data_IF_915627644853
#
_entry.id   IF_915627644853
#
_cell.length_a   1.000
_cell.length_b   1.000
_cell.length_c   1.000
_cell.angle_alpha   90.00
_cell.angle_beta   90.00
_cell.angle_gamma   90.00
#
_symmetry.space_group_name_H-M   'P 1'
#
loop_
_entity.id
_entity.type
_entity.pdbx_description
1 polymer ?
#
# COMPACT_ATOMS: atom_id res chain seq x y z
N UNK A 1 -37.37 53.62 -0.97
CA UNK A 1 -37.88 53.83 -2.58
C UNK A 1 -36.91 52.86 -3.32
N UNK A 2 -37.38 51.81 -3.25
CA UNK A 2 -38.08 51.31 -4.45
C UNK A 2 -37.82 49.85 -4.84
N UNK A 3 -38.08 48.77 -4.86
CA UNK A 3 -39.66 48.04 -4.54
C UNK A 3 -39.68 47.56 -6.44
N UNK A 4 -39.69 46.41 -6.44
CA UNK A 4 -40.34 45.57 -7.54
C UNK A 4 -39.32 44.36 -8.12
N UNK A 5 -40.23 43.66 -7.91
CA UNK A 5 -41.22 42.79 -7.56
C UNK A 5 -41.85 42.01 -9.06
N UNK A 6 -41.91 41.02 -9.05
CA UNK A 6 -43.05 40.52 -10.10
C UNK A 6 -42.47 39.12 -10.55
N UNK A 7 -42.83 38.36 -10.06
CA UNK A 7 -43.79 37.17 -10.53
C UNK A 7 -44.25 36.71 -11.49
N UNK A 8 -45.04 35.29 -11.53
CA UNK A 8 -45.91 34.71 -12.17
C UNK A 8 -45.65 33.70 -13.77
N UNK A 9 -46.08 32.52 -14.32
CA UNK A 9 -47.34 31.97 -14.08
C UNK A 9 -46.21 30.63 -14.65
N UNK A 10 -47.04 29.16 -13.81
CA UNK A 10 -47.75 28.48 -14.38
C UNK A 10 -48.32 28.36 -15.44
N UNK A 11 -48.00 26.70 -16.17
CA UNK A 11 -49.31 26.28 -16.30
C UNK A 11 -48.56 25.23 -17.36
N UNK A 12 -49.37 24.34 -17.06
CA UNK A 12 -50.36 23.25 -17.83
C UNK A 12 -50.77 22.74 -18.78
N UNK A 13 -50.62 21.78 -19.06
CA UNK A 13 -51.69 20.26 -19.44
C UNK A 13 -50.93 19.68 -20.41
N UNK A 14 -51.31 18.15 -19.58
CA UNK A 14 -51.89 16.90 -20.53
C UNK A 14 -52.22 16.57 -21.47
N UNK A 15 -52.06 14.96 -21.48
CA UNK A 15 -52.53 13.77 -22.17
C UNK A 15 -51.78 13.47 -23.26
N UNK A 16 -51.09 11.64 -23.61
CA UNK A 16 -52.41 11.33 -23.46
C UNK A 16 -51.52 9.06 -23.53
N UNK A 17 -52.78 9.07 -23.08
CA UNK A 17 -52.20 7.34 -22.72
C UNK A 17 -52.22 6.17 -23.74
N UNK A 18 -51.37 5.61 -23.82
CA UNK A 18 -52.02 4.21 -24.64
C UNK A 18 -51.52 3.16 -23.88
N UNK A 19 -52.46 2.20 -23.11
CA UNK A 19 -52.96 1.00 -22.92
C UNK A 19 -52.74 0.29 -23.72
N UNK A 20 -52.15 -0.81 -23.64
CA UNK A 20 -52.82 -2.25 -24.91
C UNK A 20 -51.96 -3.38 -23.50
N UNK A 21 -52.90 -4.44 -23.31
CA UNK A 21 -53.23 -5.90 -23.12
C UNK A 21 -52.46 -6.93 -22.28
N UNK A 22 -52.66 -7.37 -21.91
CA UNK A 22 -52.23 -8.49 -20.96
C UNK A 22 -52.72 -9.71 -21.66
N UNK A 23 -51.42 -10.55 -21.92
CA UNK A 23 -52.08 -11.94 -22.13
C UNK A 23 -51.34 -12.77 -21.16
N UNK A 24 -52.93 -13.44 -20.33
CA UNK A 24 -52.34 -14.42 -19.33
C UNK A 24 -52.96 -15.84 -20.68
N UNK A 25 -51.95 -16.42 -19.97
CA UNK A 25 -51.95 -18.08 -20.39
C UNK A 25 -51.50 -18.83 -19.47
N UNK A 26 -52.70 -20.15 -19.17
CA UNK A 26 -53.18 -20.97 -18.01
C UNK A 26 -52.43 -22.16 -17.91
N UNK A 27 -52.24 -22.34 -17.03
CA UNK A 27 -51.38 -23.60 -16.20
C UNK A 27 -51.95 -24.47 -17.25
N UNK A 28 -50.82 -25.90 -17.51
CA UNK A 28 -51.13 -27.72 -17.14
C UNK A 28 -50.63 -28.46 -16.36
N UNK A 29 -51.03 -28.60 -15.30
CA UNK A 29 -50.43 -29.66 -14.53
C UNK A 29 -49.90 -30.90 -15.53
N UNK A 30 -49.55 -32.42 -15.60
CA UNK A 30 -49.99 -33.84 -15.37
C UNK A 30 -48.35 -34.36 -14.55
N UNK A 31 -49.42 -34.45 -13.34
CA UNK A 31 -49.21 -35.93 -12.88
C UNK A 31 -49.10 -37.20 -13.43
N UNK A 32 -47.89 -38.30 -12.98
CA UNK A 32 -48.02 -39.26 -13.14
C UNK A 32 -47.47 -40.05 -12.05
N UNK A 33 -47.72 -40.98 -11.35
CA UNK A 33 -47.21 -41.72 -10.44
C UNK A 33 -46.23 -43.73 -10.90
N UNK A 34 -45.44 -43.61 -10.04
CA UNK A 34 -45.41 -45.32 -9.49
C UNK A 34 -44.92 -45.33 -10.76
N UNK A 35 -43.70 -46.48 -10.36
CA UNK A 35 -43.94 -47.51 -9.27
C UNK A 35 -42.27 -48.17 -8.95
N UNK A 36 -42.63 -48.41 -7.64
CA UNK A 36 -41.37 -49.68 -6.42
C UNK A 36 -40.73 -50.64 -7.69
N UNK A 37 -39.19 -51.09 -7.32
CA UNK A 37 -39.05 -52.33 -7.24
C UNK A 37 -38.11 -52.90 -5.95
N UNK A 38 -38.09 -53.27 -5.27
CA UNK A 38 -37.12 -54.10 -4.49
C UNK A 38 -36.66 -54.91 -5.08
N UNK A 39 -34.99 -55.08 -4.32
CA UNK A 39 -34.39 -56.26 -4.31
C UNK A 39 -33.00 -56.45 -3.88
N UNK A 40 -33.17 -57.21 -3.09
CA UNK A 40 -32.36 -57.40 -1.70
C UNK A 40 -30.56 -57.96 -2.32
N UNK A 41 -29.49 -57.32 -1.36
CA UNK A 41 -28.24 -58.31 -1.08
C UNK A 41 -27.59 -59.76 -1.84
N UNK A 42 -26.20 -59.58 -1.65
CA UNK A 42 -25.86 -60.11 -1.23
C UNK A 42 -24.40 -59.43 -1.07
N UNK A 43 -23.16 -59.56 0.08
CA UNK A 43 -21.93 -59.36 0.16
C UNK A 43 -20.97 -60.35 0.04
N UNK A 44 -19.72 -60.79 -0.92
CA UNK A 44 -18.90 -61.19 -0.46
C UNK A 44 -17.38 -60.78 -0.83
N UNK A 45 -16.35 -60.52 0.24
CA UNK A 45 -14.99 -60.00 -0.16
C UNK A 45 -14.49 -61.56 -0.77
N UNK A 46 -13.12 -60.64 -1.46
CA UNK A 46 -12.31 -61.77 -1.32
C UNK A 46 -11.04 -60.50 -2.16
N UNK A 47 -9.69 -60.90 -1.53
CA UNK A 47 -8.52 -59.82 -2.01
C UNK A 47 -8.11 -60.52 -2.99
N UNK A 48 -6.70 -59.69 -4.18
CA UNK A 48 -5.81 -60.17 -4.56
C UNK A 48 -5.15 -59.35 -5.09
N UNK A 49 -4.24 -58.64 -4.53
CA UNK A 49 -3.23 -58.40 -5.21
C UNK A 49 -2.88 -57.38 -6.64
N UNK A 50 -1.84 -56.80 -6.59
CA UNK A 50 -0.73 -56.22 -6.96
C UNK A 50 -0.93 -55.40 -8.41
N UNK A 51 0.14 -54.00 -8.01
CA UNK A 51 0.69 -53.57 -9.78
C UNK A 51 0.46 -52.11 -9.45
N UNK A 52 1.41 -51.40 -9.28
CA UNK A 52 1.94 -50.03 -9.05
C UNK A 52 0.94 -48.99 -10.18
N UNK A 53 0.70 -47.99 -9.60
CA UNK A 53 0.99 -46.57 -10.58
C UNK A 53 1.27 -45.60 -9.83
N UNK A 54 2.20 -45.24 -10.12
CA UNK A 54 3.17 -44.03 -9.47
C UNK A 54 2.04 -42.86 -9.85
N UNK A 55 1.31 -42.54 -9.01
CA UNK A 55 0.74 -41.06 -9.11
C UNK A 55 1.26 -39.90 -8.36
N UNK A 56 1.88 -39.90 -8.39
CA UNK A 56 2.73 -38.38 -7.88
C UNK A 56 1.63 -37.65 -6.71
N UNK A 57 1.61 -37.52 -5.85
CA UNK A 57 1.44 -36.83 -5.05
C UNK A 57 1.90 -35.54 -4.94
N UNK A 58 1.49 -34.35 -5.67
CA UNK A 58 1.80 -33.60 -5.35
C UNK A 58 1.45 -32.99 -3.87
N UNK A 59 2.25 -32.82 -3.17
CA UNK A 59 2.01 -32.57 -1.37
C UNK A 59 1.12 -31.59 -0.95
N UNK A 60 -0.30 -30.83 -1.55
CA UNK A 60 -0.77 -30.30 -1.16
C UNK A 60 -0.87 -30.34 0.17
N UNK A 61 0.02 -29.42 1.36
CA UNK A 61 -0.58 -29.15 2.58
C UNK A 61 -2.04 -29.30 3.17
N UNK A 62 -2.65 -29.88 4.15
CA UNK A 62 -4.08 -30.04 4.57
C UNK A 62 -4.43 -29.08 5.07
N UNK A 63 -3.98 -27.50 4.69
CA UNK A 63 -4.47 -26.07 5.04
C UNK A 63 -5.29 -25.42 3.45
N UNK A 64 -5.87 -24.55 3.91
CA UNK A 64 -6.85 -24.46 3.03
C UNK A 64 -6.44 -23.37 2.22
N UNK A 65 -7.10 -22.53 1.11
CA UNK A 65 -6.58 -21.62 0.51
C UNK A 65 -6.51 -20.24 0.85
N UNK A 66 -5.50 -19.33 0.53
CA UNK A 66 -5.66 -18.15 1.05
C UNK A 66 -5.68 -17.06 -0.35
N UNK A 67 -6.45 -16.16 -0.09
CA UNK A 67 -6.11 -14.91 -1.64
C UNK A 67 -4.88 -14.12 -0.80
N UNK A 68 -3.91 -13.24 -1.68
CA UNK A 68 -2.98 -12.39 -1.75
C UNK A 68 -2.67 -11.69 -2.90
N UNK A 69 -3.55 -10.17 -2.80
CA UNK A 69 -3.82 -9.35 -3.52
C UNK A 69 -3.00 -8.03 -3.20
N UNK A 70 -1.66 -8.08 -4.50
CA UNK A 70 -0.89 -7.06 -4.36
C UNK A 70 -1.19 -5.60 -5.40
N UNK A 71 -0.44 -5.02 -5.21
CA UNK A 71 -1.10 -3.86 -6.04
C UNK A 71 -0.15 -4.05 -7.64
N UNK A 72 0.86 -4.19 -7.37
CA UNK A 72 1.52 -3.59 -8.45
C UNK A 72 2.97 -4.24 -8.74
N UNK A 73 3.62 -4.91 -9.60
CA UNK A 73 5.24 -5.11 -9.92
C UNK A 73 6.49 -4.08 -10.02
N UNK A 74 5.92 -2.83 -10.36
CA UNK A 74 6.73 -1.66 -10.81
C UNK A 74 7.51 -1.06 -9.40
N UNK A 75 6.72 -1.98 -8.00
CA UNK A 75 7.74 -1.14 -7.46
C UNK A 75 8.34 -2.52 -7.29
N UNK A 76 9.70 -2.65 -6.35
CA UNK A 76 10.63 -3.51 -6.10
C UNK A 76 9.63 -4.54 -5.04
N UNK A 77 9.28 -3.83 -4.14
CA UNK A 77 9.30 -3.99 -2.51
C UNK A 77 7.79 -5.13 -2.19
N UNK A 78 6.72 -4.61 -3.51
CA UNK A 78 5.70 -5.31 -3.45
C UNK A 78 5.78 -6.79 -4.71
N UNK A 79 6.98 -7.28 -4.76
CA UNK A 79 7.60 -8.41 -5.25
C UNK A 79 7.91 -9.01 -4.21
N UNK A 80 8.89 -8.74 -3.10
CA UNK A 80 9.31 -9.28 -1.81
C UNK A 80 8.22 -9.48 -0.66
N UNK A 81 6.98 -8.48 -0.70
CA UNK A 81 6.01 -8.56 0.38
C UNK A 81 5.44 -9.82 -0.04
N UNK A 82 4.65 -10.09 -1.64
CA UNK A 82 3.93 -10.93 -1.97
C UNK A 82 4.98 -12.67 -2.54
N UNK A 83 5.97 -12.66 -2.18
CA UNK A 83 7.07 -13.28 -1.94
C UNK A 83 7.05 -13.93 -0.57
N UNK A 84 7.06 -13.13 0.45
CA UNK A 84 7.44 -13.28 1.84
C UNK A 84 6.05 -13.99 2.50
N UNK A 85 5.02 -13.08 2.10
CA UNK A 85 4.13 -13.86 2.53
C UNK A 85 3.46 -15.20 1.70
N UNK A 86 3.20 -15.38 0.57
CA UNK A 86 3.71 -16.57 -0.05
C UNK A 86 4.54 -17.94 0.49
N UNK A 87 5.65 -17.74 0.82
CA UNK A 87 6.74 -18.62 1.34
C UNK A 87 5.92 -18.89 2.74
N UNK A 88 5.88 -18.01 3.77
CA UNK A 88 5.81 -18.26 5.03
C UNK A 88 3.83 -19.08 4.96
N UNK A 89 3.49 -18.61 4.35
CA UNK A 89 1.76 -19.71 4.22
C UNK A 89 1.97 -21.17 3.63
N UNK A 90 2.70 -21.00 2.71
CA UNK A 90 3.11 -22.00 2.07
C UNK A 90 3.83 -23.13 3.34
N UNK A 91 4.78 -22.17 3.89
CA UNK A 91 5.97 -23.46 4.81
C UNK A 91 4.47 -23.70 6.05
N UNK A 92 3.51 -23.13 6.62
CA UNK A 92 2.42 -23.46 7.54
C UNK A 92 1.18 -24.38 6.79
N UNK A 93 2.17 -24.87 5.39
CA UNK A 93 0.82 -25.65 4.42
C UNK A 93 -0.42 -25.25 4.06
N UNK A 94 -0.67 -23.68 3.70
CA UNK A 94 -1.24 -23.29 3.02
C UNK A 94 -1.24 -23.07 1.57
N UNK A 95 -2.39 -23.46 0.80
CA UNK A 95 -1.89 -22.98 -0.51
C UNK A 95 -2.21 -21.41 -0.81
N UNK A 96 -1.47 -21.13 -1.64
CA UNK A 96 -1.71 -19.43 -2.01
C UNK A 96 -2.06 -18.98 -3.33
N UNK A 97 -3.25 -18.13 -3.46
CA UNK A 97 -3.38 -17.37 -5.01
C UNK A 97 -2.58 -15.86 -4.61
N UNK A 98 -1.74 -16.04 -5.06
CA UNK A 98 -1.11 -14.86 -5.24
C UNK A 98 -1.10 -13.72 -6.78
N UNK A 99 -2.11 -12.35 -6.42
CA UNK A 99 -1.89 -12.18 -7.49
C UNK A 99 -1.23 -10.51 -7.83
N UNK A 100 -0.63 -10.02 -8.71
CA UNK A 100 -0.70 -7.99 -9.06
C UNK A 100 -1.75 -8.13 -9.96
N UNK A 101 -1.86 -6.91 -9.73
CA UNK A 101 -2.89 -5.91 -10.07
C UNK A 101 -2.46 -5.01 -11.38
N UNK A 102 -1.29 -4.35 -11.20
CA UNK A 102 -0.22 -3.84 -12.17
C UNK A 102 -1.15 -2.18 -12.04
N UNK A 103 -1.48 -1.51 -11.02
CA UNK A 103 -1.85 -0.19 -10.72
C UNK A 103 -3.46 -0.27 -11.13
N UNK A 104 -4.57 -1.89 -11.89
CA UNK A 104 -5.22 -1.53 -12.30
C UNK A 104 -6.57 -2.07 -11.29
N UNK A 105 -7.55 -1.51 -11.05
CA UNK A 105 -8.08 -1.14 -10.08
C UNK A 105 -9.64 -2.31 -10.56
N UNK A 106 -9.80 -2.47 -11.33
CA UNK A 106 -10.74 -3.32 -11.87
C UNK A 106 -10.32 -4.92 -11.84
N UNK A 107 -8.86 -4.78 -11.94
CA UNK A 107 -8.49 -5.95 -12.44
C UNK A 107 -7.92 -6.54 -11.01
N UNK A 108 -7.90 -6.09 -9.99
CA UNK A 108 -7.85 -5.92 -8.38
C UNK A 108 -9.43 -6.64 -7.54
N UNK A 109 -10.21 -6.02 -8.40
CA UNK A 109 -11.63 -6.21 -7.85
C UNK A 109 -11.95 -7.60 -8.53
N UNK A 110 -11.38 -7.32 -9.93
CA UNK A 110 -11.94 -9.17 -10.42
C UNK A 110 -11.30 -10.12 -9.64
N UNK A 111 -9.49 -10.03 -9.54
CA UNK A 111 -8.69 -10.84 -8.73
C UNK A 111 -9.22 -11.34 -7.31
N UNK A 112 -9.73 -10.39 -6.83
CA UNK A 112 -10.29 -10.95 -5.30
C UNK A 112 -11.38 -11.35 -5.28
N UNK A 113 -12.23 -11.25 -6.00
CA UNK A 113 -14.04 -11.74 -6.94
C UNK A 113 -13.60 -13.13 -7.05
N UNK A 114 -12.40 -13.50 -7.59
CA UNK A 114 -12.05 -15.21 -8.22
C UNK A 114 -11.72 -15.83 -7.07
N UNK A 115 -10.71 -15.04 -6.01
CA UNK A 115 -10.34 -15.62 -5.12
C UNK A 115 -11.45 -16.29 -3.65
N UNK A 116 -12.66 -15.05 -3.74
CA UNK A 116 -13.57 -15.56 -3.11
C UNK A 116 -14.52 -16.57 -3.67
N UNK A 117 -14.03 -16.58 -4.97
CA UNK A 117 -14.96 -17.82 -5.88
C UNK A 117 -14.37 -19.51 -5.86
N UNK A 118 -13.15 -19.38 -5.44
CA UNK A 118 -12.37 -20.09 -5.89
C UNK A 118 -12.83 -20.79 -4.29
N UNK A 119 -12.76 -20.21 -2.98
CA UNK A 119 -12.99 -20.55 -2.03
C UNK A 119 -12.16 -19.89 -0.56
N UNK A 120 -11.36 -18.93 -0.90
CA UNK A 120 -10.25 -18.49 -0.34
C UNK A 120 -11.09 -18.60 1.22
N UNK A 121 -10.14 -19.00 2.32
CA UNK A 121 -10.86 -19.02 3.78
C UNK A 121 -10.30 -18.24 4.66
N UNK A 122 -9.47 -16.76 3.82
CA UNK A 122 -8.69 -15.74 4.11
C UNK A 122 -8.10 -14.88 3.21
N UNK A 123 -8.36 -13.43 3.37
CA UNK A 123 -7.88 -12.66 2.25
C UNK A 123 -7.14 -11.93 2.89
N UNK A 124 -5.58 -11.50 2.50
CA UNK A 124 -4.72 -10.42 2.63
C UNK A 124 -4.55 -9.31 1.39
N UNK A 125 -5.01 -8.33 1.66
CA UNK A 125 -5.32 -7.29 0.70
C UNK A 125 -4.42 -6.13 0.84
N UNK A 126 -2.96 -5.81 0.05
CA UNK A 126 -2.41 -4.13 -0.46
C UNK A 126 -3.44 -4.18 -1.59
N UNK A 127 -4.45 -2.58 -1.37
CA UNK A 127 -5.11 -2.04 -1.89
C UNK A 127 -4.32 -0.90 -3.43
N UNK A 128 -4.64 -1.01 -4.27
CA UNK A 128 -4.32 0.22 -5.09
C UNK A 128 -4.68 1.34 -4.55
N UNK A 129 -5.71 1.53 -4.18
CA UNK A 129 -7.04 2.40 -3.74
C UNK A 129 -7.73 2.16 -2.70
N UNK A 130 -7.53 2.64 -1.68
CA UNK A 130 -7.95 1.75 -0.64
C UNK A 130 -9.73 2.04 -0.16
N UNK A 131 -10.43 3.53 -1.04
CA UNK A 131 -11.96 3.43 -1.28
C UNK A 131 -12.35 2.45 -2.04
N UNK A 132 -11.99 1.63 -3.24
CA UNK A 132 -12.51 0.99 -4.74
C UNK A 132 -12.76 -0.57 -3.68
N UNK A 133 -12.70 -0.68 -2.79
CA UNK A 133 -12.86 -2.15 -2.42
C UNK A 133 -13.73 -2.41 -2.12
N UNK A 134 -15.17 -1.86 -0.94
CA UNK A 134 -16.25 -2.34 -0.52
C UNK A 134 -17.03 -2.59 -0.78
N UNK A 135 -17.53 -2.92 -2.13
CA UNK A 135 -18.17 -4.12 -2.54
C UNK A 135 -17.81 -5.66 -2.52
N UNK A 136 -16.84 -5.47 -3.09
CA UNK A 136 -15.95 -6.75 -3.25
C UNK A 136 -15.63 -7.56 -1.79
N UNK A 137 -15.82 -6.31 -0.65
CA UNK A 137 -15.26 -6.94 0.65
C UNK A 137 -16.77 -7.21 1.45
N UNK A 138 -17.51 -6.66 1.22
CA UNK A 138 -18.95 -6.99 1.09
C UNK A 138 -19.43 -8.96 0.82
N UNK A 139 -19.09 -9.33 -0.63
CA UNK A 139 -19.26 -10.25 -1.09
C UNK A 139 -18.07 -11.17 -0.14
N UNK A 140 -17.00 -10.67 0.21
CA UNK A 140 -16.06 -11.73 1.01
C UNK A 140 -16.75 -12.27 2.38
N UNK A 141 -17.32 -10.99 3.28
CA UNK A 141 -18.06 -11.02 4.05
C UNK A 141 -19.59 -11.79 3.84
N UNK A 142 -20.30 -11.86 3.05
CA UNK A 142 -21.21 -12.73 2.81
C UNK A 142 -20.51 -14.50 2.56
N UNK A 143 -19.73 -14.18 2.15
CA UNK A 143 -18.86 -15.66 2.04
C UNK A 143 -18.34 -16.29 3.59
N UNK A 144 -18.34 -15.49 4.58
CA UNK A 144 -17.32 -15.36 5.37
C UNK A 144 -16.06 -15.76 5.75
N UNK A 145 -15.65 -15.05 4.48
CA UNK A 145 -14.27 -14.99 4.67
C UNK A 145 -13.44 -13.17 5.18
N UNK A 146 -12.83 -13.66 5.58
CA UNK A 146 -12.10 -12.70 7.01
C UNK A 146 -11.08 -11.92 6.14
N UNK A 147 -10.77 -10.76 6.16
CA UNK A 147 -9.91 -9.67 5.09
C UNK A 147 -9.09 -9.31 6.22
N UNK A 148 -7.52 -9.28 5.61
CA UNK A 148 -6.56 -8.44 6.21
C UNK A 148 -6.41 -7.31 5.18
N UNK A 149 -6.13 -6.28 5.62
CA UNK A 149 -5.45 -5.17 4.94
C UNK A 149 -3.61 -5.12 5.50
N UNK A 150 -3.04 -5.21 4.23
CA UNK A 150 -1.42 -5.48 4.46
C UNK A 150 -1.36 -3.85 3.46
N UNK A 151 -0.18 -3.27 4.78
CA UNK A 151 0.20 -2.31 4.83
C UNK A 151 -0.40 -1.22 4.51
N UNK A 152 -1.75 -0.98 3.63
CA UNK A 152 -2.42 -0.33 2.57
C UNK A 152 -3.88 -0.65 3.63
N UNK A 153 -3.91 1.06 4.51
CA UNK A 153 -5.42 0.86 5.31
C UNK A 153 -6.47 0.70 4.16
N UNK A 154 -7.83 -0.19 4.10
CA UNK A 154 -9.03 -0.30 3.08
C UNK A 154 -9.74 0.51 4.08
N UNK A 155 -10.23 1.14 3.35
CA UNK A 155 -11.39 2.64 3.81
C UNK A 155 -12.39 2.22 3.66
N UNK A 156 -13.87 3.02 3.99
CA UNK A 156 -14.92 3.04 3.53
C UNK A 156 -15.75 1.46 3.75
N UNK A 157 -14.94 0.54 4.19
CA UNK A 157 -15.83 -0.41 4.69
C UNK A 157 -15.52 -1.25 5.87
N UNK A 158 -16.90 -1.66 6.34
CA UNK A 158 -16.85 -2.26 7.58
C UNK A 158 -16.21 -4.02 7.74
N UNK A 159 -16.04 -4.12 6.33
CA UNK A 159 -15.55 -5.89 6.28
C UNK A 159 -14.30 -6.07 5.89
N UNK A 160 -13.26 -5.21 6.96
CA UNK A 160 -12.03 -5.28 6.95
C UNK A 160 -11.48 -5.47 8.44
N UNK A 161 -10.91 -6.89 8.78
CA UNK A 161 -11.05 -7.43 10.27
C UNK A 161 -9.76 -6.91 10.83
N UNK A 162 -8.70 -7.25 10.30
CA UNK A 162 -7.68 -6.41 10.83
C UNK A 162 -6.38 -5.61 9.74
N UNK A 163 -5.63 -4.90 10.03
CA UNK A 163 -4.55 -4.10 9.56
C UNK A 163 -3.18 -4.39 9.86
N UNK A 164 -2.17 -5.39 9.07
CA UNK A 164 -1.21 -4.74 9.65
C UNK A 164 -0.12 -4.02 8.76
N UNK A 165 0.78 -3.12 8.86
CA UNK A 165 1.52 -2.21 8.89
C UNK A 165 2.61 -2.04 9.70
N UNK A 166 3.12 -0.81 9.39
CA UNK A 166 4.30 0.07 10.46
C UNK A 166 3.60 1.26 10.57
N UNK A 167 4.37 2.19 11.47
CA UNK A 167 3.86 2.96 12.48
C UNK A 167 4.04 4.07 11.08
N UNK A 168 3.21 4.40 10.30
CA UNK A 168 2.97 5.15 9.35
C UNK A 168 3.36 6.72 9.56
N UNK A 169 3.42 7.52 10.80
CA UNK A 169 3.56 8.61 11.43
C UNK A 169 4.89 8.83 11.71
N UNK A 170 5.38 7.64 12.56
CA UNK A 170 6.82 7.75 12.40
C UNK A 170 7.50 7.52 11.57
N UNK A 171 7.17 6.54 10.49
CA UNK A 171 7.83 6.88 9.36
C UNK A 171 7.63 8.27 8.77
N UNK A 172 6.80 9.27 8.58
CA UNK A 172 7.30 10.46 7.85
C UNK A 172 7.96 11.56 9.09
N UNK A 173 7.92 11.09 10.34
CA UNK A 173 9.30 11.78 11.73
C UNK A 173 10.44 11.61 10.82
N UNK A 174 10.93 10.35 10.99
CA UNK A 174 11.79 9.61 9.90
C UNK A 174 12.43 10.32 9.27
N UNK A 175 12.05 10.41 8.00
CA UNK A 175 11.67 10.99 6.72
C UNK A 175 12.22 12.75 6.82
N UNK A 176 11.63 13.31 7.67
CA UNK A 176 12.22 14.80 7.93
C UNK A 176 13.48 14.44 8.75
N UNK A 177 13.62 13.89 9.69
CA UNK A 177 14.62 13.63 10.60
C UNK A 177 16.03 13.27 9.91
N UNK A 178 15.95 12.49 8.59
CA UNK A 178 16.67 12.12 7.67
C UNK A 178 17.41 13.28 7.21
N UNK A 179 16.14 14.75 6.98
CA UNK A 179 16.66 15.45 5.69
C UNK A 179 17.64 16.63 6.79
N UNK A 180 17.18 16.60 7.91
CA UNK A 180 17.55 17.37 9.24
C UNK A 180 19.08 16.96 9.23
N UNK A 181 19.30 15.95 9.35
CA UNK A 181 20.60 15.06 9.59
C UNK A 181 21.34 15.36 8.76
N UNK A 182 20.55 15.15 7.34
CA UNK A 182 21.51 15.36 6.38
C UNK A 182 22.37 17.10 6.04
N UNK A 183 20.59 18.05 6.82
CA UNK A 183 21.44 19.68 6.80
C UNK A 183 22.42 19.89 7.62
N UNK A 184 22.63 18.97 8.68
CA UNK A 184 23.68 18.74 10.13
C UNK A 184 22.76 19.74 11.15
N UNK A 185 21.44 19.86 11.02
CA UNK A 185 20.62 20.35 11.58
C UNK A 185 20.38 19.44 13.12
N UNK A 186 19.97 18.17 12.78
CA UNK A 186 20.23 17.55 14.24
C UNK A 186 20.90 16.32 14.11
N UNK A 187 20.81 15.53 15.04
CA UNK A 187 21.07 14.05 14.84
C UNK A 187 20.09 12.77 14.02
N UNK A 188 20.48 11.33 14.29
CA UNK A 188 19.34 10.64 13.69
C UNK A 188 18.15 10.36 14.76
N UNK A 189 18.31 10.98 15.82
CA UNK A 189 17.56 10.94 17.25
C UNK A 189 16.73 11.74 17.02
N UNK A 190 16.82 12.88 16.10
CA UNK A 190 16.03 14.17 16.26
C UNK A 190 16.87 15.45 17.26
N UNK A 191 17.81 15.12 17.81
CA UNK A 191 18.49 16.26 18.60
C UNK A 191 19.28 16.55 17.92
N UNK A 192 19.12 18.40 18.05
CA UNK A 192 19.88 19.26 17.91
C UNK A 192 21.28 19.66 17.77
N UNK A 193 22.16 19.78 16.68
CA UNK A 193 23.60 19.27 16.95
C UNK A 193 23.80 20.66 17.40
N UNK A 194 24.99 20.79 18.20
CA UNK A 194 25.84 22.07 18.95
C UNK A 194 26.14 22.77 17.78
N UNK A 195 26.71 22.31 16.59
CA UNK A 195 26.86 23.42 15.67
C UNK A 195 26.29 23.46 14.67
N UNK A 196 24.92 23.12 14.71
CA UNK A 196 23.73 23.39 13.34
C UNK A 196 24.43 24.20 12.23
N UNK A 197 24.34 24.56 11.65
CA UNK A 197 24.43 25.74 10.69
C UNK A 197 23.44 26.29 10.72
N UNK A 198 23.70 27.83 10.02
CA UNK A 198 22.72 28.83 10.24
C UNK A 198 22.06 29.03 8.75
N UNK A 199 20.76 28.46 8.47
CA UNK A 199 19.90 28.95 7.42
C UNK A 199 19.63 30.50 6.86
N UNK A 200 19.39 30.19 5.94
CA UNK A 200 18.12 29.25 5.08
C UNK A 200 18.86 28.26 4.02
N UNK A 201 18.04 27.35 4.75
CA UNK A 201 17.81 26.23 3.40
C UNK A 201 16.99 26.00 2.45
N UNK A 202 17.11 26.37 1.24
CA UNK A 202 15.82 26.09 0.33
C UNK A 202 15.33 24.31 0.27
N UNK A 203 14.24 23.80 0.63
CA UNK A 203 13.65 22.61 0.18
C UNK A 203 12.55 22.48 -0.43
N UNK A 204 12.36 21.51 -1.10
CA UNK A 204 10.82 21.45 -1.79
C UNK A 204 10.61 19.87 -0.94
N UNK A 205 8.86 19.47 -0.95
CA UNK A 205 8.31 18.54 -0.67
C UNK A 205 7.56 18.35 -1.45
N UNK A 206 7.70 16.50 -1.36
CA UNK A 206 7.38 15.65 -2.03
C UNK A 206 6.66 14.74 -1.21
N UNK A 207 5.18 14.58 -1.37
CA UNK A 207 3.82 13.43 -1.05
C UNK A 207 4.03 12.17 -1.70
N UNK A 208 3.28 11.41 -0.79
CA UNK A 208 2.99 10.22 -1.35
C UNK A 208 1.53 10.36 -2.44
N UNK A 209 0.98 8.98 -2.87
CA UNK A 209 -0.15 8.88 -3.37
C UNK A 209 -1.52 9.37 -2.58
N UNK A 210 -2.18 10.36 -3.35
CA UNK A 210 -3.54 10.24 -2.46
C UNK A 210 -4.49 9.01 -1.90
N UNK A 211 -4.89 8.57 -2.94
CA UNK A 211 -5.05 7.14 -3.08
C UNK A 211 -5.01 6.31 -1.91
N UNK A 212 -4.00 6.38 -1.24
CA UNK A 212 -2.96 5.93 -0.07
C UNK A 212 -3.22 6.19 1.20
N UNK A 213 -3.74 5.96 1.62
CA UNK A 213 -3.98 6.50 3.73
C UNK A 213 -2.91 6.13 4.26
N UNK A 214 -1.47 5.96 3.83
CA UNK A 214 -0.58 5.66 4.17
C UNK A 214 0.27 7.29 4.34
N UNK A 215 0.42 7.84 2.83
CA UNK A 215 0.95 8.50 2.76
C UNK A 215 0.40 10.33 3.63
N UNK A 216 -0.89 10.04 3.74
CA UNK A 216 -1.24 11.16 4.57
C UNK A 216 -0.77 11.42 6.24
N UNK A 217 -0.23 10.28 6.98
CA UNK A 217 0.35 9.84 7.96
C UNK A 217 1.71 10.08 7.46
N UNK A 218 2.57 9.62 6.30
CA UNK A 218 3.76 10.26 6.20
C UNK A 218 3.76 12.24 6.11
N UNK A 219 3.24 12.46 5.46
CA UNK A 219 2.94 14.25 5.20
C UNK A 219 2.87 14.37 6.61
N UNK A 220 1.89 14.19 7.36
CA UNK A 220 1.77 14.55 8.45
C UNK A 220 3.23 14.71 9.52
N UNK A 221 3.15 13.70 10.36
CA UNK A 221 4.96 12.98 10.56
C UNK A 221 5.85 13.75 10.61
N UNK A 222 6.27 14.02 8.70
CA UNK A 222 7.39 14.76 8.60
C UNK A 222 6.77 16.53 8.39
N UNK A 223 5.82 16.83 7.95
CA UNK A 223 5.10 18.30 8.40
C UNK A 223 5.47 18.61 10.01
N UNK A 224 4.73 17.75 10.59
CA UNK A 224 4.58 18.13 11.75
C UNK A 224 6.91 18.65 12.83
N UNK A 225 7.21 17.99 11.92
CA UNK A 225 8.80 17.86 12.61
C UNK A 225 9.10 19.04 11.54
N UNK A 226 9.02 19.29 10.24
CA UNK A 226 10.00 20.50 9.46
C UNK A 226 8.98 21.79 9.81
N UNK A 227 7.97 21.70 10.25
CA UNK A 227 6.81 23.24 10.39
C UNK A 227 7.79 24.35 11.41
N UNK A 228 8.19 23.73 12.72
CA UNK A 228 8.99 24.78 13.72
C UNK A 228 9.93 25.41 12.77
N UNK A 229 11.09 24.74 11.76
CA UNK A 229 11.99 25.16 11.44
C UNK A 229 11.63 25.86 9.81
N UNK A 230 10.72 25.67 9.11
CA UNK A 230 9.97 26.69 8.41
C UNK A 230 9.43 27.73 8.67
N UNK A 231 8.51 27.50 10.14
CA UNK A 231 7.88 28.67 10.39
C UNK A 231 9.00 29.60 11.35
N UNK A 232 10.00 29.59 11.36
CA UNK A 232 11.22 30.81 11.89
C UNK A 232 12.34 31.07 10.89
N UNK A 233 12.45 30.35 9.22
CA UNK A 233 12.71 30.82 8.24
C UNK A 233 13.99 30.29 8.35
N UNK A 234 14.51 28.96 9.43
CA UNK A 234 15.73 28.21 9.18
C UNK A 234 15.15 27.27 7.53
N UNK A 235 14.11 26.52 7.14
CA UNK A 235 13.63 26.16 6.10
C UNK A 235 12.95 26.90 5.44
N UNK A 236 13.11 26.56 3.99
CA UNK A 236 12.12 27.42 3.22
C UNK A 236 11.73 26.82 1.87
N UNK A 237 10.73 26.50 2.19
CA UNK A 237 9.92 25.55 0.51
C UNK A 237 10.07 26.88 -0.36
N UNK A 238 10.87 26.78 -1.17
CA UNK A 238 11.40 28.06 -2.25
C UNK A 238 10.10 27.97 -3.00
N UNK A 239 9.50 26.75 -3.47
CA UNK A 239 8.57 26.89 -4.46
C UNK A 239 7.52 27.20 -3.89
N UNK A 240 7.18 27.38 -2.73
CA UNK A 240 5.91 27.80 -1.90
C UNK A 240 4.63 26.44 -1.87
N UNK A 241 4.43 25.13 -2.31
CA UNK A 241 3.93 24.21 -2.31
C UNK A 241 4.14 23.13 -1.43
N UNK A 242 3.51 23.67 -0.32
CA UNK A 242 3.06 23.82 1.41
C UNK A 242 1.86 22.40 1.45
N UNK A 243 1.34 22.57 1.04
CA UNK A 243 -0.35 21.95 0.66
C UNK A 243 -0.15 20.41 0.46
N UNK A 244 -0.22 18.98 0.88
CA UNK A 244 -0.57 17.37 0.64
C UNK A 244 -0.94 17.50 -1.00
N UNK A 245 -1.75 17.88 -1.05
CA UNK A 245 -2.49 17.98 -2.50
C UNK A 245 -1.41 19.02 -3.82
N UNK A 246 -0.95 19.72 -3.39
CA UNK A 246 0.17 20.08 -4.09
C UNK A 246 1.33 19.52 -4.44
N UNK A 247 2.02 18.95 -3.60
CA UNK A 247 3.07 18.09 -3.30
C UNK A 247 2.57 16.37 -3.53
N UNK A 248 1.44 16.33 -3.93
CA UNK A 248 1.13 14.49 -4.03
C UNK A 248 1.53 14.23 -5.03
N UNK A 249 2.10 12.52 -5.23
CA UNK A 249 2.04 11.90 -6.57
C UNK A 249 1.48 10.84 -6.35
N UNK A 250 0.31 11.14 -7.57
CA UNK A 250 0.02 9.89 -8.33
C UNK A 250 0.35 8.46 -8.22
N UNK A 251 -0.48 7.52 -7.82
CA UNK A 251 0.01 6.06 -7.53
C UNK A 251 1.91 5.79 -7.51
N UNK A 252 2.39 7.19 -6.50
CA UNK A 252 3.74 7.06 -6.38
C UNK A 252 4.87 6.33 -7.56
N UNK A 253 4.45 7.33 -8.55
CA UNK A 253 5.41 7.03 -9.68
C UNK A 253 6.59 7.94 -9.89
N UNK A 254 7.57 7.51 -10.37
CA UNK A 254 8.76 8.62 -10.24
C UNK A 254 8.70 9.28 -11.31
N UNK A 255 7.93 8.77 -12.30
CA UNK A 255 8.03 9.79 -13.74
C UNK A 255 7.42 11.21 -13.20
N UNK A 256 6.13 10.99 -12.79
CA UNK A 256 5.52 12.29 -12.13
C UNK A 256 6.28 13.11 -11.47
N UNK A 257 6.94 12.51 -10.62
CA UNK A 257 8.24 12.57 -9.53
C UNK A 257 9.08 13.59 -10.04
N UNK A 258 9.65 12.94 -11.21
CA UNK A 258 10.94 13.77 -12.04
C UNK A 258 10.11 14.77 -13.00
N UNK A 259 9.08 14.71 -13.79
CA UNK A 259 8.52 15.72 -14.04
C UNK A 259 8.00 16.93 -12.92
N UNK A 260 7.67 16.73 -12.14
CA UNK A 260 7.74 17.53 -10.78
C UNK A 260 8.62 18.74 -10.57
N UNK A 261 9.47 17.94 -10.42
CA UNK A 261 10.65 18.57 -9.91
C UNK A 261 11.48 19.09 -11.11
N UNK A 262 11.57 19.02 -12.62
CA UNK A 262 11.58 19.57 -13.37
C UNK A 262 10.91 21.15 -13.81
N UNK A 263 9.95 20.95 -13.58
CA UNK A 263 8.88 21.89 -13.42
C UNK A 263 9.15 23.27 -12.21
N UNK A 264 9.37 22.58 -11.00
CA UNK A 264 10.32 23.17 -9.41
C UNK A 264 11.79 24.11 -10.07
N UNK A 265 12.28 23.56 -10.68
CA UNK A 265 13.38 23.51 -10.91
C UNK A 265 13.68 25.17 -11.82
N UNK A 266 12.71 24.76 -13.10
CA UNK A 266 12.81 25.19 -14.37
C UNK A 266 11.93 27.13 -13.74
N UNK A 267 10.95 26.60 -13.04
CA UNK A 267 10.10 28.12 -12.19
C UNK A 267 11.09 28.30 -11.19
N UNK A 268 11.49 28.11 -10.49
CA UNK A 268 11.70 28.70 -8.98
C UNK A 268 13.02 28.66 -8.80
N UNK A 269 13.84 27.75 -9.48
CA UNK A 269 15.36 27.80 -9.22
C UNK A 269 16.63 28.35 -10.31
N UNK A 270 15.26 29.29 -11.03
CA UNK A 270 16.22 29.39 -12.62
C UNK A 270 17.08 31.44 -12.28
N UNK A 271 16.60 31.76 -10.77
CA UNK A 271 17.77 33.21 -10.33
C UNK A 271 18.77 32.59 -10.26
N UNK A 272 19.34 31.08 -10.25
CA UNK A 272 20.82 30.39 -9.97
C UNK A 272 20.45 29.99 -8.29
N UNK A 273 19.51 30.11 -7.74
CA UNK A 273 19.45 29.30 -6.14
C UNK A 273 19.57 28.12 -6.46
N UNK A 274 20.17 27.24 -5.66
CA UNK A 274 20.21 26.00 -5.20
C UNK A 274 18.97 25.27 -4.24
N UNK A 275 18.85 24.16 -4.08
CA UNK A 275 17.75 23.24 -3.63
C UNK A 275 18.76 22.58 -2.88
N UNK A 276 18.80 22.43 -1.33
CA UNK A 276 19.66 21.98 -0.37
C UNK A 276 19.27 20.41 -0.01
N UNK A 277 17.68 20.73 0.19
CA UNK A 277 17.10 19.29 0.68
C UNK A 277 15.85 19.10 -0.12
N UNK A 278 15.46 18.20 -0.72
CA UNK A 278 14.05 17.28 -1.21
C UNK A 278 13.41 16.14 -0.09
N UNK A 279 12.21 17.15 0.40
CA UNK A 279 12.18 15.51 1.09
C UNK A 279 10.73 14.81 0.03
N UNK A 280 11.02 13.73 0.25
CA UNK A 280 11.10 12.77 -1.03
C UNK A 280 10.41 11.66 0.01
N UNK A 281 8.60 10.84 -0.09
CA UNK A 281 8.20 9.70 1.15
C UNK A 281 8.69 8.34 0.55
N UNK A 282 8.91 8.21 -0.58
CA UNK A 282 9.57 6.42 -1.28
C UNK A 282 10.68 6.76 -1.91
N UNK A 283 11.36 5.49 -2.35
CA UNK A 283 12.67 5.56 -3.10
C UNK A 283 12.65 5.29 -4.82
N UNK A 284 11.55 5.26 -5.15
CA UNK A 284 11.26 5.17 -6.58
C UNK A 284 10.85 6.34 -6.98
N UNK A 285 9.71 7.68 -6.18
CA UNK A 285 10.08 9.05 -6.43
C UNK A 285 11.71 9.65 -6.26
N UNK A 286 12.34 9.18 -5.49
CA UNK A 286 13.70 9.70 -5.26
C UNK A 286 14.45 10.08 -6.18
N UNK A 287 14.57 8.32 -7.13
CA UNK A 287 14.93 8.50 -8.11
C UNK A 287 14.55 9.09 -9.76
N UNK A 288 13.28 9.50 -9.20
CA UNK A 288 12.84 10.60 -10.54
C UNK A 288 13.45 11.91 -10.21
N UNK A 289 13.28 12.27 -9.17
CA UNK A 289 13.77 13.59 -8.71
C UNK A 289 15.05 13.88 -8.87
N UNK A 290 16.34 12.82 -8.83
CA UNK A 290 17.71 12.73 -8.64
C UNK A 290 17.78 12.51 -10.55
N UNK A 291 16.91 12.08 -10.90
CA UNK A 291 17.03 12.22 -12.72
C UNK A 291 16.98 14.01 -12.87
N UNK A 292 15.68 14.39 -12.46
CA UNK A 292 15.88 15.91 -12.79
C UNK A 292 16.43 16.66 -12.59
N UNK A 293 17.19 16.38 -10.94
CA UNK A 293 18.56 17.05 -10.42
C UNK A 293 19.73 17.21 -11.85
N UNK A 294 20.08 15.81 -12.04
CA UNK A 294 21.20 15.67 -12.71
C UNK A 294 20.80 16.09 -14.43
N UNK A 295 20.15 16.47 -14.76
CA UNK A 295 19.73 16.74 -15.62
C UNK A 295 19.47 18.43 -16.14
N UNK A 296 19.06 18.69 -14.50
CA UNK A 296 19.44 20.29 -14.57
C UNK A 296 20.54 20.80 -13.94
N UNK A 297 21.68 20.07 -14.45
CA UNK A 297 23.03 20.46 -14.54
C UNK A 297 23.87 20.27 -12.59
N UNK A 298 22.79 19.62 -11.61
CA UNK A 298 23.58 19.28 -10.29
C UNK A 298 24.14 17.85 -10.19
N UNK A 299 25.05 17.61 -9.37
CA UNK A 299 26.32 16.86 -10.00
C UNK A 299 26.63 16.20 -7.95
N UNK A 300 26.79 15.08 -8.09
CA UNK A 300 27.50 14.20 -6.59
C UNK A 300 28.59 15.20 -6.01
N UNK A 301 28.35 15.76 -4.86
CA UNK A 301 29.60 16.03 -4.19
C UNK A 301 28.81 17.23 -3.19
N UNK A 302 29.63 18.74 -4.19
CA UNK A 302 29.59 20.37 -2.89
C UNK A 302 28.37 20.80 -3.77
N UNK A 303 26.91 21.31 -3.54
CA UNK A 303 25.84 21.53 -3.89
C UNK A 303 24.94 20.71 -4.34
N UNK A 304 24.93 18.98 -3.85
CA UNK A 304 24.30 18.27 -4.15
C UNK A 304 23.26 18.36 -2.94
N UNK A 305 21.81 17.94 -3.70
CA UNK A 305 20.68 18.31 -2.65
C UNK A 305 20.66 17.22 -1.53
N UNK A 306 20.60 17.31 -0.31
CA UNK A 306 19.68 16.09 0.66
C UNK A 306 18.57 15.76 -0.05
N UNK A 307 18.59 13.90 0.07
CA UNK A 307 16.98 13.64 -0.72
C UNK A 307 16.93 12.56 0.02
N UNK A 308 15.92 12.46 0.95
CA UNK A 308 15.18 11.40 1.82
C UNK A 308 14.30 10.56 0.79
N UNK A 309 13.92 9.30 1.26
CA UNK A 309 13.54 8.20 0.54
C UNK A 309 12.35 7.09 1.42
N UNK A 310 12.30 5.91 0.90
CA UNK A 310 11.57 4.90 1.91
C UNK A 310 11.49 3.85 1.34
N UNK A 311 11.63 2.59 1.84
CA UNK A 311 11.53 1.42 1.65
C UNK A 311 12.53 0.60 1.26
N UNK A 312 13.94 1.06 1.51
CA UNK A 312 15.24 0.73 1.46
C UNK A 312 15.28 -0.10 -0.25
N UNK A 313 14.62 0.19 -1.14
CA UNK A 313 14.99 -0.44 -2.36
C UNK A 313 16.34 -0.61 -2.91
N UNK A 314 16.64 -1.66 -3.17
CA UNK A 314 18.60 -2.16 -3.90
C UNK A 314 18.77 -0.79 -4.25
N UNK A 315 18.42 -0.24 -5.81
CA UNK A 315 18.89 0.46 -6.47
C UNK A 315 18.84 1.95 -5.54
N UNK A 316 18.28 2.39 -4.93
CA UNK A 316 18.21 3.36 -3.92
C UNK A 316 19.48 3.34 -2.69
N UNK A 317 19.06 1.95 -2.08
CA UNK A 317 20.81 1.79 -1.03
C UNK A 317 21.98 1.99 -1.91
N UNK A 318 22.06 1.26 -3.13
CA UNK A 318 23.03 1.68 -3.86
C UNK A 318 23.39 3.51 -4.26
N UNK A 319 22.04 4.35 -4.44
CA UNK A 319 22.40 5.90 -4.69
C UNK A 319 22.83 6.29 -3.32
N UNK A 320 22.60 5.21 -1.74
CA UNK A 320 22.58 6.03 -1.13
C UNK A 320 24.33 5.87 -0.56
N UNK A 321 24.89 4.53 -1.00
CA UNK A 321 26.23 3.95 -0.75
C UNK A 321 27.17 5.01 -1.68
N UNK A 322 26.39 5.35 -2.92
CA UNK A 322 27.49 6.60 -4.32
C UNK A 322 27.19 7.95 -3.53
N UNK A 323 26.19 8.52 -2.74
CA UNK A 323 25.78 9.81 -1.99
C UNK A 323 24.77 10.19 -3.47
N UNK A 324 24.24 9.92 -4.35
CA UNK A 324 23.10 10.40 -5.16
C UNK A 324 22.07 10.47 -3.96
N UNK A 325 21.41 10.06 -3.09
CA UNK A 325 20.47 9.63 -2.71
C UNK A 325 21.19 9.63 -1.24
N UNK A 326 20.35 10.48 0.51
CA UNK A 326 21.41 10.72 1.62
C UNK A 326 20.42 9.39 2.25
N UNK A 327 19.24 9.34 2.40
CA UNK A 327 18.81 8.75 3.37
C UNK A 327 17.41 7.33 2.55
N UNK A 328 17.17 6.70 3.43
CA UNK A 328 15.68 5.94 2.87
C UNK A 328 15.10 5.26 4.58
N UNK A 329 14.21 5.33 4.43
CA UNK A 329 13.01 4.25 6.14
C UNK A 329 13.30 2.73 5.14
N UNK A 330 13.60 2.15 6.08
CA UNK A 330 13.96 0.73 5.78
C UNK A 330 12.40 0.49 6.78
N UNK A 331 11.66 -0.84 5.86
CA UNK A 331 10.51 -1.04 6.65
C UNK A 331 11.05 -2.40 6.14
N UNK A 332 11.04 -3.95 7.09
CA UNK A 332 11.43 -5.11 6.80
C UNK A 332 10.44 -5.64 6.33
N UNK A 333 10.15 -6.06 5.23
CA UNK A 333 8.61 -6.57 4.51
C UNK A 333 8.63 -8.11 5.48
N UNK A 334 9.38 -8.89 5.63
CA UNK A 334 9.73 -10.34 5.76
C UNK A 334 9.23 -10.42 7.31
N UNK A 335 8.53 -9.11 7.98
CA UNK A 335 8.62 -9.43 9.46
C UNK A 335 6.77 -8.50 9.09
N UNK A 336 6.94 -7.75 7.97
CA UNK A 336 5.32 -7.76 7.52
C UNK A 336 4.49 -8.83 7.53
N UNK A 337 5.12 -9.54 6.56
CA UNK A 337 4.55 -10.63 5.91
C UNK A 337 4.23 -11.65 6.97
N UNK A 338 5.45 -11.94 7.99
CA UNK A 338 5.31 -12.43 9.12
C UNK A 338 3.73 -12.26 9.89
N UNK A 339 3.70 -10.75 10.09
CA UNK A 339 2.31 -10.39 10.82
C UNK A 339 1.07 -10.60 10.46
N UNK A 340 1.08 -10.53 8.95
CA UNK A 340 -0.23 -10.69 8.23
C UNK A 340 -0.28 -12.08 8.15
N UNK A 341 0.51 -13.37 7.94
CA UNK A 341 0.35 -14.54 8.32
C UNK A 341 -0.07 -15.00 9.51
N UNK A 342 0.28 -14.58 10.33
CA UNK A 342 0.10 -14.51 11.78
C UNK A 342 -1.23 -14.54 12.04
N UNK A 343 -1.28 -13.48 12.01
CA UNK A 343 -3.20 -12.72 12.09
C UNK A 343 -4.29 -13.70 10.78
N UNK A 344 -3.80 -14.36 9.88
CA UNK A 344 -4.26 -15.31 9.05
C UNK A 344 -4.52 -16.62 9.81
N UNK A 345 -3.18 -17.09 10.06
CA UNK A 345 -3.31 -18.44 10.90
C UNK A 345 -4.41 -18.35 12.32
N UNK A 346 -3.88 -17.13 13.36
CA UNK A 346 -4.43 -17.22 14.02
C UNK A 346 -6.19 -17.06 14.28
N UNK A 347 -6.53 -16.03 12.96
CA UNK A 347 -8.09 -15.97 13.09
C UNK A 347 -9.00 -17.70 12.35
N UNK A 348 -7.91 -18.21 11.28
CA UNK A 348 -8.53 -19.84 10.60
C UNK A 348 -8.93 -20.35 12.03
N UNK A 349 -7.70 -20.38 12.94
CA UNK A 349 -7.66 -21.54 14.16
C UNK A 349 -9.02 -21.05 15.19
N UNK A 350 -9.19 -19.74 15.25
CA UNK A 350 -10.84 -19.56 15.65
C UNK A 350 -9.93 -18.45 17.30
N UNK A 351 -8.26 -18.34 16.68
CA UNK A 351 -7.57 -17.03 17.87
C UNK A 351 -8.06 -15.89 17.33
N UNK A 352 -7.99 -14.91 18.37
CA UNK A 352 -7.79 -13.64 18.20
C UNK A 352 -6.08 -13.65 17.69
N UNK A 353 -5.63 -12.61 16.67
CA UNK A 353 -4.73 -11.72 16.28
C UNK A 353 -4.21 -10.93 17.02
N UNK A 354 -3.06 -11.20 17.43
CA UNK A 354 -1.87 -10.06 18.27
C UNK A 354 -2.07 -8.34 17.32
N UNK A 355 -2.49 -7.56 18.23
CA UNK A 355 -2.58 -6.17 18.02
C UNK A 355 -1.85 -5.29 19.10
N UNK A 356 -1.55 -4.36 18.58
CA UNK A 356 -0.65 -3.25 19.29
C UNK A 356 -1.35 -2.12 18.97
N UNK A 357 -2.40 -2.24 18.13
CA UNK A 357 -3.27 -0.38 18.18
C UNK A 357 -4.43 -0.87 17.53
N UNK A 358 -5.08 0.26 18.37
CA UNK A 358 -6.79 0.03 18.26
C UNK A 358 -7.38 1.76 18.38
N UNK A 359 -6.54 2.83 18.20
CA UNK A 359 -6.88 3.91 18.21
C UNK A 359 -7.11 4.65 17.06
N UNK A 360 -5.88 4.39 16.41
CA UNK A 360 -5.31 5.47 15.16
C UNK A 360 -5.91 5.39 13.97
N UNK A 361 -6.04 4.15 14.07
CA UNK A 361 -6.23 3.44 12.11
C UNK A 361 -8.11 4.03 12.27
N UNK A 362 -8.61 5.00 11.73
CA UNK A 362 -9.99 4.55 11.38
C UNK A 362 -10.30 4.76 9.92
N UNK A 363 -10.77 3.55 9.36
CA UNK A 363 -11.08 3.75 7.82
C UNK A 363 -12.24 4.04 7.23
N UNK A 364 -13.16 5.51 8.31
CA UNK A 364 -13.98 6.22 8.12
C UNK A 364 -15.20 5.12 8.22
N UNK A 365 -15.71 4.72 8.38
CA UNK A 365 -16.21 3.13 9.34
C UNK A 365 -16.13 3.16 10.47
N UNK A 366 -14.71 2.14 10.97
CA UNK A 366 -14.68 2.29 12.09
C UNK A 366 -12.74 2.35 12.17
N UNK A 367 -12.54 2.48 13.48
CA UNK A 367 -11.37 1.69 13.70
C UNK A 367 -11.18 0.14 13.73
N UNK A 368 -9.81 0.28 12.75
CA UNK A 368 -9.18 -1.13 12.38
C UNK A 368 -8.31 -1.37 13.70
N UNK A 369 -8.53 -2.51 14.42
CA UNK A 369 -7.42 -3.22 15.46
C UNK A 369 -6.22 -3.67 14.16
N UNK A 370 -5.37 -3.14 14.59
CA UNK A 370 -4.01 -3.22 14.04
C UNK A 370 -2.50 -3.62 14.25
N UNK A 371 -1.77 -4.50 13.74
CA UNK A 371 -0.26 -4.19 14.34
C UNK A 371 0.62 -3.67 13.26
N UNK A 372 1.36 -2.67 14.18
CA UNK A 372 2.32 -1.75 13.65
C UNK A 372 3.42 -1.95 14.02
N UNK A 373 4.17 -2.39 12.83
CA UNK A 373 6.18 -2.40 12.99
C UNK A 373 6.69 -1.30 13.19
N UNK A 374 8.03 -1.24 14.12
CA UNK A 374 8.85 -0.32 13.79
C UNK A 374 9.58 0.08 12.67
N UNK A 375 10.20 1.20 12.18
CA UNK A 375 10.94 1.30 10.83
C UNK A 375 12.26 1.84 11.49
N UNK A 376 13.17 2.02 10.93
CA UNK A 376 14.58 2.66 10.83
C UNK A 376 15.07 3.41 9.74
N UNK A 377 15.78 4.34 10.06
CA UNK A 377 16.52 5.60 9.45
C UNK A 377 17.83 4.49 9.02
N UNK A 378 17.90 4.79 7.61
CA UNK A 378 19.01 3.70 6.46
C UNK A 378 19.75 5.19 6.22
N UNK A 379 21.24 5.04 6.57
CA UNK A 379 21.93 6.24 6.09
C UNK A 379 23.62 5.46 5.70
N UNK A 380 24.28 6.20 4.46
CA UNK A 380 25.41 5.32 4.44
C UNK A 380 26.24 4.21 5.51
N UNK A 381 26.33 5.27 6.78
CA UNK A 381 27.01 5.07 7.37
C UNK A 381 26.61 3.64 8.38
N UNK A 382 25.33 3.30 8.20
CA UNK A 382 24.50 1.84 8.79
C UNK A 382 23.42 0.99 8.22
N UNK A 383 24.49 1.03 6.64
CA UNK A 383 23.54 0.36 5.85
C UNK A 383 23.95 -1.24 5.86
N UNK A 384 24.74 -1.60 6.38
CA UNK A 384 25.79 -3.11 6.32
C UNK A 384 25.20 -3.03 7.81
N UNK A 385 25.07 -2.49 8.75
CA UNK A 385 24.25 -3.30 10.17
C UNK A 385 23.15 -3.20 10.15
N UNK A 386 22.44 -2.07 8.94
CA UNK A 386 20.46 -2.71 9.11
C UNK A 386 20.32 -3.16 8.20
N UNK A 387 20.51 -3.33 7.00
CA UNK A 387 20.46 -4.06 5.90
C UNK A 387 21.35 -5.34 5.52
N UNK A 388 22.73 -5.42 5.34
CA UNK A 388 24.02 -6.41 5.28
C UNK A 388 23.15 -7.68 6.28
N UNK A 389 23.59 -7.00 7.70
CA UNK A 389 24.00 -7.39 8.94
C UNK A 389 22.34 -8.46 9.43
N UNK A 390 20.87 -7.81 9.06
CA UNK A 390 19.83 -8.76 8.90
C UNK A 390 19.59 -9.56 7.91
N UNK A 391 20.63 -9.58 7.04
CA UNK A 391 20.11 -10.36 5.56
C UNK A 391 19.05 -10.11 5.15
N UNK A 392 18.69 -8.55 4.72
CA UNK A 392 17.49 -7.96 3.86
C UNK A 392 18.38 -7.71 2.58
N UNK A 393 19.58 -7.38 2.41
CA UNK A 393 20.55 -7.21 0.96
C UNK A 393 21.95 -8.23 1.32
N UNK A 394 22.52 -8.46 0.48
CA UNK A 394 23.83 -8.67 0.71
C UNK A 394 24.92 -7.46 0.29
N UNK A 395 26.20 -7.72 0.87
CA UNK A 395 27.12 -6.83 0.54
C UNK A 395 27.54 -6.66 -1.42
N UNK A 396 27.22 -8.29 -1.87
CA UNK A 396 27.22 -7.99 -3.25
C UNK A 396 26.56 -7.70 -4.02
N UNK A 397 25.04 -7.77 -3.99
CA UNK A 397 24.15 -6.68 -4.39
C UNK A 397 24.33 -5.43 -4.16
N UNK A 398 24.66 -4.69 -2.88
CA UNK A 398 24.93 -3.03 -2.82
C UNK A 398 25.65 -2.91 -3.98
N UNK A 399 27.08 -3.60 -3.81
CA UNK A 399 28.17 -2.72 -4.40
C UNK A 399 28.22 -3.72 -5.68
N UNK A 400 28.06 -4.42 -6.14
CA UNK A 400 27.67 -4.66 -7.82
C UNK A 400 26.75 -4.18 -8.67
#
# INVERSE_FOLDING_TARGET
MDAADSDCHQDNDVHDGHTVKGHTVKNTKKVLLATLAAGSMLALAACSGGSGGDSGGDGGGDGGLIGVAMPTKSSERWIQDGDAVKEQLEEQGFTVDLQYAEDDIPTQVSQIENMITKGAEALIIASIDGTTLSQVLQDAADAEIPVIAYDRLIRDSENVDYYASFDNYIVGVQQATSLLNGLGLTDLEGEPTADAPAGPFNIELFAGSPDDNNATFFWNGAIDTLQPLIDDGTLVVKSGQTDFEQAAILRWDGEVAQERMENILTSTYSDGSTVNAVLSPYDGLSRGIISALTDAGYSVGEGWPIISGQDAELDSVKAINSGEQFATIFKDTRELAKVAVDMASAILNGEEPEVNNTEDYDNGVKVVPSYLLESQIVVKDNITEVLVDSGYWTEEEING
#
